data_IF_156555864690
#
_entry.id   IF_156555864690
#
_cell.length_a   1.000
_cell.length_b   1.000
_cell.length_c   1.000
_cell.angle_alpha   90.00
_cell.angle_beta   90.00
_cell.angle_gamma   90.00
#
_symmetry.space_group_name_H-M   'P 1'
#
loop_
_entity.id
_entity.type
_entity.pdbx_description
1 polymer ?
#
# COMPACT_ATOMS: atom_id res chain seq x y z
N UNK A 1 16.92 21.92 -9.25
CA UNK A 1 16.55 20.15 -7.77
C UNK A 1 17.16 21.33 -6.49
N UNK A 2 16.23 22.76 -5.90
CA UNK A 2 16.24 23.21 -4.84
C UNK A 2 16.56 22.24 -3.23
N UNK A 3 17.98 22.40 -3.02
CA UNK A 3 17.94 22.06 -2.08
C UNK A 3 17.30 21.74 -0.51
N UNK A 4 16.55 21.00 -0.26
CA UNK A 4 15.93 20.64 1.17
C UNK A 4 16.67 20.97 1.98
N UNK A 5 16.52 22.37 3.23
CA UNK A 5 17.28 22.69 4.65
C UNK A 5 17.14 21.82 5.00
N UNK A 6 17.74 20.36 5.32
CA UNK A 6 17.38 19.12 5.96
C UNK A 6 17.77 20.00 7.78
N UNK A 7 18.46 20.96 7.70
CA UNK A 7 18.25 20.76 9.68
C UNK A 7 17.54 21.54 10.25
N UNK A 8 16.69 22.64 9.17
CA UNK A 8 15.04 22.84 10.14
C UNK A 8 14.42 21.60 9.83
N UNK A 9 14.45 20.23 9.31
CA UNK A 9 13.28 19.27 9.11
C UNK A 9 13.69 18.57 10.10
N UNK A 10 14.81 18.22 10.66
CA UNK A 10 15.26 17.22 11.36
C UNK A 10 14.59 17.39 13.00
N UNK A 11 14.81 19.02 13.31
CA UNK A 11 14.20 20.02 14.66
C UNK A 11 12.86 19.45 14.37
N UNK A 12 11.94 19.72 13.42
CA UNK A 12 10.85 19.67 13.50
C UNK A 12 9.97 17.97 13.68
N UNK A 13 11.04 17.32 13.03
CA UNK A 13 10.73 15.86 13.02
C UNK A 13 11.06 15.26 14.36
N UNK A 14 11.99 15.82 15.48
CA UNK A 14 11.87 15.61 16.79
C UNK A 14 10.86 16.24 17.53
N UNK A 15 9.69 16.61 17.29
CA UNK A 15 8.78 16.87 18.09
C UNK A 15 7.93 15.74 18.81
N UNK A 16 7.66 16.04 20.06
CA UNK A 16 7.58 14.85 21.09
C UNK A 16 6.02 14.91 20.83
N UNK A 17 5.26 16.15 20.30
CA UNK A 17 3.85 15.66 19.50
C UNK A 17 3.50 14.69 18.82
N UNK A 18 4.47 15.34 17.57
CA UNK A 18 4.67 13.89 16.78
C UNK A 18 4.41 12.67 16.99
N UNK A 19 5.66 12.25 17.66
CA UNK A 19 5.44 10.73 18.29
C UNK A 19 4.56 10.15 19.68
N UNK A 20 4.02 11.14 19.85
CA UNK A 20 2.68 11.23 20.54
C UNK A 20 1.33 10.53 19.64
N UNK A 21 1.38 11.25 18.57
CA UNK A 21 0.43 10.89 17.49
C UNK A 21 0.83 9.49 16.55
N UNK A 22 1.81 8.61 17.48
CA UNK A 22 2.18 7.70 16.36
C UNK A 22 3.15 8.11 15.05
N UNK A 23 3.98 8.82 14.80
CA UNK A 23 4.83 8.86 13.75
C UNK A 23 6.39 9.01 13.97
N UNK A 24 6.88 7.69 12.93
CA UNK A 24 7.84 7.14 13.15
C UNK A 24 8.98 8.14 12.38
N UNK A 25 9.51 9.04 12.90
CA UNK A 25 10.56 10.41 12.66
C UNK A 25 11.63 9.07 11.86
N UNK A 26 12.03 8.47 12.34
CA UNK A 26 13.30 7.30 12.37
C UNK A 26 12.85 6.53 10.51
N UNK A 27 11.62 5.90 10.47
CA UNK A 27 11.11 5.03 9.45
C UNK A 27 10.97 6.56 8.81
N UNK A 28 10.68 7.89 8.73
CA UNK A 28 10.32 9.09 7.45
C UNK A 28 12.07 9.19 7.43
N UNK A 29 13.00 9.41 8.11
CA UNK A 29 14.14 9.76 7.51
C UNK A 29 15.15 8.59 7.04
N UNK A 30 15.12 7.37 7.06
CA UNK A 30 15.24 6.29 6.14
C UNK A 30 14.87 6.63 4.91
N UNK A 31 13.42 6.78 4.83
CA UNK A 31 12.77 7.08 3.42
C UNK A 31 12.82 8.42 2.77
N UNK A 32 13.42 9.25 3.44
CA UNK A 32 13.88 10.64 2.79
C UNK A 32 15.12 10.63 2.39
N UNK A 33 16.45 9.94 3.41
CA UNK A 33 17.59 9.33 2.50
C UNK A 33 17.23 8.58 1.42
N UNK A 34 16.64 7.59 1.43
CA UNK A 34 16.53 6.81 -0.12
C UNK A 34 15.90 7.74 -1.29
N UNK A 35 15.12 8.51 -0.84
CA UNK A 35 14.62 9.80 -1.90
C UNK A 35 15.66 10.43 -2.53
N UNK A 36 16.75 11.39 -1.65
CA UNK A 36 17.64 12.03 -1.65
C UNK A 36 19.09 11.52 -2.48
N UNK A 37 19.07 9.99 -2.09
CA UNK A 37 19.48 8.83 -3.16
C UNK A 37 19.43 8.95 -4.60
N UNK A 38 18.19 9.26 -4.57
CA UNK A 38 17.46 8.43 -6.24
C UNK A 38 17.11 7.25 -6.10
N UNK A 39 16.98 6.10 -5.02
CA UNK A 39 16.99 5.14 -4.52
C UNK A 39 15.32 4.90 -5.02
N UNK A 40 14.38 5.86 -4.57
CA UNK A 40 13.02 6.13 -4.70
C UNK A 40 13.06 6.63 -6.17
N UNK A 41 12.39 5.62 -7.08
CA UNK A 41 12.23 5.92 -8.60
C UNK A 41 10.11 6.69 -8.32
N UNK A 42 10.14 7.76 -8.71
CA UNK A 42 8.64 8.06 -9.17
C UNK A 42 7.89 6.12 -9.32
N UNK A 43 7.09 6.29 -9.19
CA UNK A 43 6.04 5.60 -10.08
C UNK A 43 5.79 5.44 -10.95
N UNK A 44 6.29 4.62 -12.40
CA UNK A 44 6.07 4.97 -13.54
C UNK A 44 5.18 5.51 -13.81
N UNK A 45 4.47 6.51 -14.26
CA UNK A 45 3.49 6.89 -15.29
C UNK A 45 3.32 5.23 -16.18
N UNK A 46 2.09 4.98 -16.15
CA UNK A 46 1.52 3.60 -16.73
C UNK A 46 1.84 3.64 -17.89
N UNK A 47 2.71 3.24 -18.52
CA UNK A 47 3.24 3.56 -20.10
C UNK A 47 1.84 2.93 -21.14
N UNK A 48 1.54 4.34 -21.23
CA UNK A 48 0.45 4.08 -22.79
C UNK A 48 -0.93 4.54 -22.58
N UNK A 49 -1.47 4.42 -23.58
CA UNK A 49 -2.83 5.16 -22.67
C UNK A 49 -3.67 3.91 -22.12
N UNK A 50 -4.44 4.79 -21.09
CA UNK A 50 -5.83 3.94 -20.09
C UNK A 50 -6.57 3.54 -21.47
N UNK A 51 -6.87 2.54 -21.69
CA UNK A 51 -8.11 2.08 -22.87
C UNK A 51 -9.33 1.63 -21.89
N UNK A 52 -10.43 2.04 -23.04
CA UNK A 52 -11.40 1.97 -21.76
C UNK A 52 -11.88 0.21 -21.77
N UNK A 53 -12.12 -0.20 -21.28
CA UNK A 53 -12.64 -1.89 -20.87
C UNK A 53 -13.27 -2.06 -21.81
N UNK A 54 -13.31 -3.07 -22.25
CA UNK A 54 -13.95 -3.48 -23.58
C UNK A 54 -14.80 -4.91 -22.75
N UNK A 55 -16.08 -5.47 -23.22
CA UNK A 55 -16.88 -6.06 -23.07
C UNK A 55 -15.91 -7.72 -22.64
N UNK A 56 -15.88 -8.18 -21.66
CA UNK A 56 -14.89 -9.25 -21.33
C UNK A 56 -13.73 -9.14 -20.83
N UNK A 57 -12.95 -7.98 -20.58
CA UNK A 57 -11.89 -6.91 -19.99
C UNK A 57 -11.78 -8.08 -18.26
N UNK A 58 -13.42 -7.95 -17.41
CA UNK A 58 -13.44 -8.43 -16.77
C UNK A 58 -14.21 -9.37 -16.58
N UNK A 59 -13.63 -9.97 -15.47
CA UNK A 59 -14.42 -11.46 -15.15
C UNK A 59 -15.33 -11.24 -13.98
N UNK A 60 -16.44 -11.25 -13.81
CA UNK A 60 -17.19 -10.67 -12.73
C UNK A 60 -16.61 -12.25 -11.97
N UNK A 61 -17.28 -11.74 -10.56
CA UNK A 61 -16.85 -12.98 -9.50
C UNK A 61 -18.00 -13.41 -9.89
N UNK A 62 -17.33 -15.05 -9.37
CA UNK A 62 -18.91 -16.06 -9.26
C UNK A 62 -19.60 -15.71 -7.93
N UNK A 63 -21.05 -16.12 -8.44
CA UNK A 63 -22.28 -15.75 -7.78
C UNK A 63 -22.43 -16.83 -6.52
N UNK A 64 -23.09 -15.95 -5.92
CA UNK A 64 -23.26 -16.96 -4.92
C UNK A 64 -24.20 -18.10 -5.28
N UNK A 65 -24.22 -19.44 -4.57
CA UNK A 65 -24.92 -20.57 -4.99
C UNK A 65 -24.28 -21.45 -5.92
N UNK A 66 -23.51 -20.88 -6.85
CA UNK A 66 -22.99 -21.12 -8.01
C UNK A 66 -21.57 -22.19 -8.05
N UNK A 67 -21.62 -23.71 -8.83
CA UNK A 67 -20.25 -24.08 -8.25
C UNK A 67 -19.37 -23.47 -8.21
N UNK A 68 -18.36 -22.77 -8.95
CA UNK A 68 -17.48 -22.03 -8.68
C UNK A 68 -17.10 -21.18 -7.50
N UNK A 69 -18.09 -20.62 -6.85
CA UNK A 69 -18.47 -20.12 -5.59
C UNK A 69 -18.21 -20.87 -4.61
N UNK A 70 -18.77 -22.30 -4.53
CA UNK A 70 -18.22 -22.97 -3.76
C UNK A 70 -17.24 -23.61 -3.37
N UNK A 71 -16.52 -23.79 -4.19
CA UNK A 71 -15.09 -24.07 -4.49
C UNK A 71 -14.01 -22.86 -4.05
N UNK A 72 -14.34 -21.51 -4.63
CA UNK A 72 -13.36 -20.54 -3.54
C UNK A 72 -13.92 -20.03 -2.31
N UNK A 73 -15.17 -20.68 -1.54
CA UNK A 73 -15.46 -20.67 -0.26
C UNK A 73 -14.73 -21.70 0.80
N UNK A 74 -14.77 -22.93 -0.20
CA UNK A 74 -14.08 -24.10 0.74
C UNK A 74 -12.36 -23.54 0.79
N UNK A 75 -12.20 -23.27 -0.01
CA UNK A 75 -10.42 -23.02 -0.47
C UNK A 75 -10.50 -21.95 0.92
N UNK A 76 -11.29 -20.70 0.71
CA UNK A 76 -11.02 -20.05 1.61
C UNK A 76 -11.00 -19.60 2.98
N UNK A 77 -12.24 -20.96 3.45
CA UNK A 77 -12.24 -21.49 5.01
C UNK A 77 -10.98 -22.54 5.07
N UNK A 78 -10.84 -23.05 4.44
CA UNK A 78 -9.12 -24.00 4.42
C UNK A 78 -8.04 -22.61 5.03
N UNK A 79 -7.58 -21.89 4.27
CA UNK A 79 -7.25 -21.42 4.90
C UNK A 79 -7.02 -20.47 5.82
N UNK A 80 -8.03 -19.94 5.84
CA UNK A 80 -8.89 -19.55 7.39
C UNK A 80 -8.43 -20.33 8.70
N UNK A 81 -8.75 -21.78 8.14
CA UNK A 81 -8.58 -22.91 9.67
C UNK A 81 -7.18 -22.80 9.83
N UNK A 82 -6.20 -22.51 8.38
CA UNK A 82 -4.84 -22.86 8.72
C UNK A 82 -3.82 -21.66 8.96
N UNK A 83 -4.69 -20.62 9.27
CA UNK A 83 -3.94 -19.27 9.99
C UNK A 83 -3.24 -18.76 9.02
N UNK A 84 -3.71 -18.68 7.39
CA UNK A 84 -2.80 -18.30 5.93
C UNK A 84 -3.40 -16.44 5.66
N UNK A 85 -4.43 -16.25 6.74
CA UNK A 85 -5.49 -15.20 6.19
C UNK A 85 -5.31 -14.07 7.44
N UNK A 86 -5.15 -13.16 6.92
CA UNK A 86 -4.68 -12.27 7.99
C UNK A 86 -6.11 -10.82 7.64
N UNK A 87 -6.42 -10.27 8.16
CA UNK A 87 -7.26 -8.50 8.06
C UNK A 87 -6.74 -7.62 8.70
N UNK A 88 -6.25 -6.72 7.94
CA UNK A 88 -5.39 -5.24 7.93
C UNK A 88 -6.64 -4.18 7.70
N UNK A 89 -6.84 -3.72 8.61
CA UNK A 89 -7.96 -2.86 8.62
C UNK A 89 -7.18 -1.47 8.48
N UNK A 90 -7.36 -0.43 7.63
CA UNK A 90 -6.83 1.01 7.12
C UNK A 90 -7.53 2.02 7.95
N UNK A 91 -7.50 2.46 8.76
CA UNK A 91 -8.12 3.64 9.89
C UNK A 91 -7.07 4.53 9.80
N UNK A 92 -6.69 5.52 8.33
CA UNK A 92 -6.18 6.71 8.31
C UNK A 92 -6.51 8.00 9.48
#
# INVERSE_FOLDING_TARGET
>A
MAGVNTQNLDAALDDPQLARDGFDATSFRALLARYQRGELVESRPLEGSLDPLRPGDVQPLPRESTPDYEVCRARGEQAFRQGQVAALVVAG
#
